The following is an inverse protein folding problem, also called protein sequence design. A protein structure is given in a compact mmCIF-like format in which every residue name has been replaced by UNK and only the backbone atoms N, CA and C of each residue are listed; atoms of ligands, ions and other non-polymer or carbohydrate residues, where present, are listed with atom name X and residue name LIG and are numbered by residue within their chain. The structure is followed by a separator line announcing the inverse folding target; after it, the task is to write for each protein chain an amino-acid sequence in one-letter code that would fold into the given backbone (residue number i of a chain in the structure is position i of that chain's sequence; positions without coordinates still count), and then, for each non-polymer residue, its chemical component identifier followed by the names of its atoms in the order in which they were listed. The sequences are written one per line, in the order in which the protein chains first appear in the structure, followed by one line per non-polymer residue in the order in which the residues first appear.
data_IF_755272525178
#
_entry.id   IF_755272525178
#
_cell.length_a   1.000
_cell.length_b   1.000
_cell.length_c   1.000
_cell.angle_alpha   90.00
_cell.angle_beta   90.00
_cell.angle_gamma   90.00
#
_symmetry.space_group_name_H-M   'P 1'
#
loop_
_entity.id
_entity.type
_entity.pdbx_description
1 polymer ?
#
# COMPACT_ATOMS: atom_id res chain seq x y z
N UNK A 1 -12.35 -4.51 5.93
CA UNK A 1 -13.16 -5.81 6.12
C UNK A 1 -14.12 -5.35 4.73
N UNK A 2 -13.99 -4.15 4.61
CA UNK A 2 -15.63 -4.18 3.81
C UNK A 2 -15.19 -4.19 2.50
N UNK A 3 -13.94 -4.03 1.95
CA UNK A 3 -13.86 -4.41 0.56
C UNK A 3 -13.87 -6.27 0.44
N UNK A 4 -13.47 -6.90 1.32
CA UNK A 4 -13.13 -8.43 1.38
C UNK A 4 -14.05 -8.83 1.33
N UNK A 5 -15.46 -8.68 1.80
CA UNK A 5 -17.12 -8.72 1.76
C UNK A 5 -17.67 -8.37 -0.09
N UNK A 6 -17.24 -6.95 0.05
CA UNK A 6 -17.67 -6.96 -1.97
C UNK A 6 -16.92 -8.08 -2.79
N UNK A 7 -15.60 -8.31 -2.78
CA UNK A 7 -15.03 -9.14 -3.74
C UNK A 7 -15.30 -10.31 -3.53
N UNK A 8 -15.81 -11.25 -2.31
CA UNK A 8 -15.93 -12.40 -1.92
C UNK A 8 -17.49 -12.17 -2.87
N UNK A 9 -19.02 -11.37 -2.13
CA UNK A 9 -20.12 -11.60 -3.13
C UNK A 9 -19.91 -11.32 -4.56
N UNK A 10 -18.84 -10.54 -4.80
CA UNK A 10 -18.87 -10.62 -7.09
C UNK A 10 -18.05 -12.30 -6.84
N UNK A 11 -17.02 -12.88 -6.41
CA UNK A 11 -16.96 -13.91 -6.59
C UNK A 11 -18.12 -15.20 -6.71
N UNK A 12 -18.90 -14.68 -5.71
CA UNK A 12 -20.55 -15.71 -5.85
C UNK A 12 -20.91 -15.39 -6.75
N UNK A 13 -21.41 -14.35 -7.02
CA UNK A 13 -22.08 -13.34 -8.29
C UNK A 13 -21.77 -13.82 -9.71
N UNK A 14 -20.39 -14.07 -10.04
CA UNK A 14 -19.79 -14.85 -11.05
C UNK A 14 -20.08 -16.46 -11.10
N UNK A 15 -19.52 -16.92 -9.90
CA UNK A 15 -19.97 -18.21 -10.45
C UNK A 15 -21.73 -18.52 -10.22
N UNK A 16 -22.56 -17.58 -9.47
CA UNK A 16 -23.63 -17.87 -9.96
C UNK A 16 -24.39 -17.24 -11.31
N UNK A 17 -23.84 -16.48 -12.14
CA UNK A 17 -23.88 -16.04 -13.70
C UNK A 17 -23.33 -17.44 -14.39
N UNK A 18 -22.77 -18.15 -13.80
CA UNK A 18 -21.81 -19.29 -14.62
C UNK A 18 -22.83 -20.48 -14.51
N UNK A 19 -23.40 -20.94 -13.25
CA UNK A 19 -24.23 -21.98 -12.79
C UNK A 19 -25.41 -21.50 -13.69
N UNK A 20 -25.79 -20.39 -13.99
CA UNK A 20 -27.07 -19.96 -14.34
C UNK A 20 -27.06 -20.31 -15.81
N UNK A 21 -25.90 -19.95 -16.41
CA UNK A 21 -25.55 -20.37 -18.07
C UNK A 21 -25.56 -21.92 -18.27
N UNK A 22 -25.15 -22.78 -17.03
CA UNK A 22 -25.47 -24.07 -18.11
C UNK A 22 -26.95 -24.61 -17.63
N UNK A 23 -27.63 -23.63 -16.81
CA UNK A 23 -29.33 -24.16 -16.73
C UNK A 23 -29.98 -23.90 -17.83
N UNK A 24 -29.55 -22.76 -18.60
CA UNK A 24 -30.01 -22.11 -19.78
C UNK A 24 -29.62 -22.92 -21.04
N UNK A 25 -28.37 -23.12 -21.10
CA UNK A 25 -27.88 -24.09 -21.90
C UNK A 25 -28.40 -25.26 -22.12
N UNK A 26 -28.84 -25.89 -20.27
CA UNK A 26 -29.59 -27.28 -20.78
C UNK A 26 -30.91 -27.35 -20.75
N UNK A 27 -31.82 -26.41 -20.62
CA UNK A 27 -33.18 -26.10 -21.43
C UNK A 27 -33.25 -26.05 -22.56
N UNK A 28 -32.08 -25.33 -23.45
CA UNK A 28 -32.16 -24.83 -24.56
C UNK A 28 -31.58 -26.40 -25.46
N UNK A 29 -30.64 -27.61 -24.69
CA UNK A 29 -30.58 -28.57 -25.10
C UNK A 29 -31.20 -29.78 -25.22
N UNK A 30 -32.63 -29.49 -24.41
CA UNK A 30 -33.33 -31.06 -24.37
C UNK A 30 -35.08 -30.57 -23.64
N UNK A 31 -35.97 -31.25 -24.14
CA UNK A 31 -37.09 -31.46 -23.40
C UNK A 31 -37.46 -31.13 -21.93
N UNK A 32 -37.03 -30.67 -21.50
CA UNK A 32 -37.15 -30.59 -20.25
C UNK A 32 -38.23 -30.11 -19.68
N UNK A 33 -38.62 -28.88 -21.01
CA UNK A 33 -39.87 -28.23 -20.55
C UNK A 33 -40.36 -28.21 -22.25
N UNK A 34 -41.60 -28.08 -22.32
CA UNK A 34 -42.02 -27.80 -23.95
C UNK A 34 -42.25 -26.12 -24.20
N UNK A 35 -41.54 -25.89 -24.97
CA UNK A 35 -40.83 -24.67 -26.01
C UNK A 35 -41.98 -24.22 -27.28
N UNK A 36 -42.48 -23.24 -27.24
CA UNK A 36 -42.88 -22.56 -28.52
C UNK A 36 -41.52 -21.80 -29.31
N UNK A 37 -41.96 -21.53 -30.52
CA UNK A 37 -40.39 -20.33 -30.87
C UNK A 37 -40.53 -19.61 -30.51
N UNK A 38 -40.94 -18.83 -30.06
CA UNK A 38 -41.03 -17.17 -28.76
C UNK A 38 -40.57 -17.50 -27.52
N UNK A 39 -40.55 -18.67 -27.05
CA UNK A 39 -40.01 -18.97 -25.91
C UNK A 39 -38.63 -19.51 -25.76
N UNK A 40 -38.22 -19.82 -27.37
CA UNK A 40 -36.55 -20.30 -27.50
C UNK A 40 -35.94 -18.66 -27.90
N UNK A 41 -36.75 -17.76 -28.87
CA UNK A 41 -36.15 -16.73 -28.36
C UNK A 41 -35.73 -16.02 -27.40
N UNK A 42 -36.74 -15.78 -26.64
CA UNK A 42 -36.49 -15.37 -25.50
C UNK A 42 -35.41 -16.44 -24.38
N UNK A 43 -35.70 -17.46 -24.40
CA UNK A 43 -34.10 -17.79 -24.03
C UNK A 43 -33.27 -17.79 -24.47
N UNK A 44 -32.94 -17.31 -25.31
CA UNK A 44 -31.44 -16.86 -26.47
C UNK A 44 -31.04 -15.75 -25.97
N UNK A 45 -32.41 -14.44 -26.16
CA UNK A 45 -31.84 -13.07 -25.22
C UNK A 45 -31.69 -13.29 -23.44
N UNK A 46 -32.30 -14.37 -22.67
CA UNK A 46 -31.69 -14.69 -21.29
C UNK A 46 -30.58 -15.02 -21.15
N UNK A 47 -29.77 -15.86 -22.18
CA UNK A 47 -28.01 -16.26 -22.40
C UNK A 47 -27.77 -15.35 -22.31
N UNK A 48 -27.90 -14.28 -23.56
CA UNK A 48 -27.18 -13.24 -23.73
C UNK A 48 -27.04 -12.60 -22.83
N UNK A 49 -28.25 -11.89 -22.01
CA UNK A 49 -28.22 -11.09 -20.76
C UNK A 49 -27.22 -11.56 -19.91
N UNK A 50 -27.48 -13.00 -19.56
CA UNK A 50 -26.31 -13.59 -18.32
C UNK A 50 -25.31 -13.73 -19.18
N UNK A 51 -24.33 -13.76 -20.08
CA UNK A 51 -23.02 -13.74 -20.63
C UNK A 51 -22.71 -12.58 -20.59
N UNK A 52 -23.38 -11.27 -20.95
CA UNK A 52 -22.91 -9.87 -20.45
C UNK A 52 -22.80 -9.73 -19.27
N UNK A 53 -23.96 -10.12 -18.57
CA UNK A 53 -24.01 -10.04 -16.76
C UNK A 53 -22.63 -10.70 -16.21
N UNK A 54 -22.25 -11.70 -16.91
CA UNK A 54 -20.62 -12.33 -15.97
C UNK A 54 -19.97 -11.65 -16.85
N UNK A 55 -19.58 -11.17 -17.80
CA UNK A 55 -18.55 -10.33 -18.39
C UNK A 55 -18.48 -9.00 -17.50
N UNK A 56 -19.99 -7.93 -17.62
CA UNK A 56 -19.72 -6.87 -16.20
C UNK A 56 -19.03 -7.41 -15.32
N UNK A 57 -19.35 -8.46 -14.73
CA UNK A 57 -19.28 -8.69 -13.55
C UNK A 57 -16.93 -9.11 -13.18
N UNK A 58 -16.88 -9.92 -13.99
CA UNK A 58 -15.61 -9.95 -14.69
C UNK A 58 -14.75 -8.43 -14.69
N UNK A 59 -15.50 -7.43 -15.52
CA UNK A 59 -14.40 -6.23 -14.60
C UNK A 59 -14.82 -6.06 -13.71
N UNK A 60 -15.73 -6.04 -13.09
CA UNK A 60 -15.65 -4.47 -11.76
C UNK A 60 -14.75 -5.68 -10.84
N UNK A 61 -14.48 -7.59 -10.82
CA UNK A 61 -13.46 -7.63 -9.89
C UNK A 61 -12.18 -7.13 -10.41
N UNK A 62 -11.85 -6.96 -11.73
CA UNK A 62 -10.41 -6.70 -12.40
C UNK A 62 -10.55 -4.99 -11.89
N UNK A 63 -11.44 -4.06 -11.57
CA UNK A 63 -11.41 -3.26 -11.30
C UNK A 63 -11.24 -3.39 -9.52
N UNK A 64 -11.76 -4.04 -8.75
CA UNK A 64 -11.77 -3.95 -7.71
C UNK A 64 -10.34 -4.33 -7.01
N UNK A 65 -9.30 -5.51 -7.68
CA UNK A 65 -8.29 -6.24 -7.76
C UNK A 65 -7.40 -4.44 -7.79
N UNK A 66 -7.37 -4.03 -8.74
CA UNK A 66 -6.53 -2.86 -9.71
C UNK A 66 -6.77 -1.97 -8.14
N UNK A 67 -7.51 -1.64 -8.00
CA UNK A 67 -7.86 -0.59 -6.45
C UNK A 67 -7.35 -1.30 -5.69
N UNK A 68 -7.71 -2.31 -4.94
CA UNK A 68 -6.42 -3.10 -3.83
C UNK A 68 -5.15 -2.57 -4.20
N UNK A 69 -4.86 -3.29 -5.00
CA UNK A 69 -3.20 -3.42 -5.63
C UNK A 69 -2.93 -1.53 -5.13
N UNK A 70 -3.06 -0.46 -5.82
CA UNK A 70 -3.18 0.90 -5.55
C UNK A 70 -3.32 1.03 -3.66
N UNK A 71 -4.25 0.75 -3.11
CA UNK A 71 -4.38 0.56 -2.00
C UNK A 71 -2.84 -0.07 -0.94
N UNK A 72 -2.22 -1.17 -1.39
CA UNK A 72 -1.01 -1.41 -1.14
C UNK A 72 -0.14 -0.86 -1.50
N UNK A 73 -0.49 -0.29 -2.83
CA UNK A 73 0.66 0.61 -2.86
C UNK A 73 0.94 2.19 -2.39
N UNK A 74 -0.28 2.71 -1.53
CA UNK A 74 -0.39 3.59 -0.93
C UNK A 74 0.60 3.77 0.37
N UNK A 75 -0.42 2.55 1.07
CA UNK A 75 0.08 1.71 2.07
C UNK A 75 2.03 1.60 2.79
N UNK A 76 2.58 1.24 1.41
CA UNK A 76 3.60 0.84 1.23
C UNK A 76 4.43 2.72 1.01
N UNK A 77 3.75 3.51 -0.04
CA UNK A 77 4.45 4.52 -0.31
C UNK A 77 4.46 5.27 1.43
N UNK A 78 3.47 5.50 2.33
CA UNK A 78 3.28 5.49 4.07
C UNK A 78 4.58 4.73 4.58
N UNK A 79 4.71 3.77 4.44
CA UNK A 79 5.14 3.12 5.32
C UNK A 79 7.01 3.58 4.56
N UNK A 80 7.73 3.63 3.49
CA UNK A 80 8.34 4.40 3.15
C UNK A 80 8.59 5.57 3.48
N UNK A 81 7.95 6.39 3.51
CA UNK A 81 7.74 7.56 3.95
C UNK A 81 8.06 7.74 5.82
N UNK A 82 7.25 7.13 6.45
CA UNK A 82 7.61 6.71 8.02
C UNK A 82 8.89 6.37 8.53
N UNK A 83 9.48 5.32 7.78
CA UNK A 83 11.12 4.99 7.58
C UNK A 83 11.88 6.02 7.22
N UNK A 84 12.09 6.95 6.24
CA UNK A 84 12.68 7.98 5.85
C UNK A 84 12.35 8.82 6.73
N UNK A 85 11.43 8.91 7.85
CA UNK A 85 11.78 9.84 8.62
C UNK A 85 11.75 9.26 10.08
N UNK A 86 12.26 8.41 10.05
CA UNK A 86 12.57 7.43 11.86
C UNK A 86 14.12 7.60 11.47
N UNK A 87 14.94 6.77 10.20
CA UNK A 87 16.11 7.00 9.97
C UNK A 87 16.57 8.33 9.73
N UNK A 88 15.76 9.68 9.58
CA UNK A 88 16.16 10.91 9.18
C UNK A 88 16.77 11.70 11.15
N UNK A 89 16.06 11.27 12.13
CA UNK A 89 15.80 11.54 12.96
C UNK A 89 16.95 10.36 13.85
N UNK A 90 17.12 9.56 13.64
CA UNK A 90 18.22 8.51 14.24
C UNK A 90 19.59 9.44 14.06
N UNK A 91 19.64 9.42 12.51
CA UNK A 91 20.94 9.85 12.34
C UNK A 91 21.39 11.33 12.43
N UNK A 92 20.49 12.11 13.14
CA UNK A 92 20.57 13.20 13.25
C UNK A 92 21.25 13.30 15.01
N UNK A 93 20.16 12.54 15.58
CA UNK A 93 20.64 12.28 17.04
C UNK A 93 21.76 11.36 17.06
N UNK A 94 22.59 10.51 15.70
CA UNK A 94 23.53 10.03 16.33
C UNK A 94 25.25 10.65 16.49
N UNK A 95 24.75 11.75 15.64
CA UNK A 95 26.25 12.88 15.98
C UNK A 95 26.35 13.31 17.44
N UNK A 96 25.10 13.97 18.12
CA UNK A 96 25.11 14.29 19.57
C UNK A 96 25.37 13.51 20.73
N UNK A 97 24.94 12.09 20.41
CA UNK A 97 25.17 10.92 21.27
C UNK A 97 26.75 10.44 21.15
N UNK A 98 27.06 10.24 19.61
CA UNK A 98 28.42 9.74 19.70
C UNK A 98 29.58 10.48 20.61
N UNK A 99 29.20 11.96 20.27
CA UNK A 99 29.94 13.31 20.65
C UNK A 99 30.31 13.19 22.58
N UNK A 100 28.86 12.93 22.74
CA UNK A 100 28.38 12.72 24.46
C UNK A 100 28.93 11.37 25.43
N UNK A 101 29.03 10.11 24.08
CA UNK A 101 29.63 9.53 24.38
C UNK A 101 31.25 9.52 25.00
N UNK A 102 32.30 9.96 23.46
CA UNK A 102 32.90 10.12 24.15
C UNK A 102 33.77 10.97 25.27
N UNK A 103 33.22 12.44 24.91
CA UNK A 103 32.88 13.18 26.60
C UNK A 103 32.86 12.38 27.69
N UNK A 104 32.02 11.60 27.56
CA UNK A 104 31.64 10.51 28.91
C UNK A 104 32.69 9.01 29.64
N UNK A 105 33.62 9.20 28.14
CA UNK A 105 34.75 7.92 28.70
C UNK A 105 35.75 9.16 29.19
N UNK A 106 35.78 9.67 29.78
CA UNK A 106 36.95 11.10 30.35
C UNK A 106 37.91 11.27 29.02
N UNK A 107 37.88 10.89 28.07
CA UNK A 107 38.90 11.07 26.94
C UNK A 107 39.38 12.29 27.25
N UNK A 108 40.90 12.69 27.51
CA UNK A 108 41.47 13.61 27.12
C UNK A 108 41.46 14.27 25.67
N UNK A 109 40.86 15.26 25.35
CA UNK A 109 40.81 15.63 23.88
C UNK A 109 41.50 16.89 23.86
N UNK A 110 43.06 16.50 24.33
CA UNK A 110 44.50 17.67 24.40
C UNK A 110 43.36 19.03 24.83
N UNK A 111 44.24 20.26 23.50
CA UNK A 111 44.20 21.52 23.68
C UNK A 111 43.00 22.01 24.39
N UNK A 112 41.99 21.40 23.80
CA UNK A 112 40.54 21.68 23.98
C UNK A 112 39.99 21.62 25.17
N UNK A 113 40.46 20.64 25.71
CA UNK A 113 40.48 19.93 27.37
C UNK A 113 40.46 21.23 27.92
N UNK A 114 42.00 22.07 27.83
CA UNK A 114 42.50 23.12 28.46
C UNK A 114 41.54 24.51 28.10
N UNK A 115 41.07 24.42 27.59
CA UNK A 115 40.21 25.79 27.30
C UNK A 115 38.71 26.45 28.29
N UNK A 116 38.88 26.84 29.41
CA UNK A 116 38.12 27.44 29.78
C UNK A 116 36.45 26.90 29.34
N UNK A 117 36.45 27.34 28.37
CA UNK A 117 34.83 26.80 27.57
C UNK A 117 35.00 25.88 26.05
N UNK A 118 36.12 24.75 26.57
CA UNK A 118 36.06 23.93 26.04
C UNK A 118 34.98 22.74 25.51
N UNK A 119 34.22 22.33 26.85
CA UNK A 119 32.69 22.31 26.65
C UNK A 119 31.96 22.36 25.95
N UNK A 120 31.66 24.10 25.79
CA UNK A 120 30.52 24.78 25.08
C UNK A 120 31.50 24.90 23.74
N UNK A 121 32.55 24.83 23.31
CA UNK A 121 32.87 24.68 21.51
C UNK A 121 32.65 23.50 21.44
N UNK A 122 32.83 22.35 22.14
CA UNK A 122 32.40 21.01 21.82
C UNK A 122 30.60 20.44 21.13
N UNK A 123 30.19 20.99 22.18
CA UNK A 123 28.59 21.34 21.94
C UNK A 123 27.73 22.07 20.88
N UNK A 124 28.99 23.26 20.43
CA UNK A 124 28.04 24.63 19.37
C UNK A 124 28.69 23.65 17.93
N UNK A 125 29.58 22.88 18.15
CA UNK A 125 30.32 22.29 16.89
C UNK A 125 29.60 21.22 16.90
N UNK A 126 28.84 20.16 17.49
CA UNK A 126 27.84 19.43 16.95
C UNK A 126 26.37 19.64 16.84
N UNK A 127 26.51 20.56 17.37
CA UNK A 127 25.17 21.58 16.97
C UNK A 127 25.00 21.95 15.64
N UNK A 128 25.61 22.51 15.54
CA UNK A 128 26.08 22.81 14.06
C UNK A 128 26.14 21.77 12.91
N UNK A 129 26.80 20.50 13.23
CA UNK A 129 26.85 19.35 12.28
C UNK A 129 25.79 18.92 12.21
N UNK A 130 24.83 18.68 13.41
CA UNK A 130 23.45 17.88 13.28
C UNK A 130 22.76 19.20 12.92
N UNK A 131 22.65 20.21 12.75
CA UNK A 131 22.13 21.39 11.97
C UNK A 131 22.48 20.83 10.08
N UNK A 132 23.62 21.01 10.13
CA UNK A 132 24.20 20.72 8.56
C UNK A 132 23.36 19.38 7.87
N UNK A 133 23.76 18.63 8.61
CA UNK A 133 22.64 17.26 8.35
C UNK A 133 21.64 17.05 8.51
N UNK A 134 21.09 18.08 9.03
CA UNK A 134 18.95 18.20 8.62
C UNK A 134 18.79 18.89 7.67
N UNK A 135 19.46 20.26 7.53
CA UNK A 135 19.59 20.83 6.04
C UNK A 135 19.77 19.86 4.86
N UNK A 136 21.04 19.18 4.68
CA UNK A 136 20.99 18.09 3.20
C UNK A 136 20.09 17.42 3.40
N UNK A 137 19.46 16.77 4.52
CA UNK A 137 18.42 15.84 4.49
C UNK A 137 16.88 16.32 3.73
N UNK A 138 16.77 17.77 4.66
CA UNK A 138 15.73 18.10 3.96
C UNK A 138 15.83 19.04 2.65
N UNK A 139 17.15 19.21 1.99
CA UNK A 139 17.28 19.27 0.41
C UNK A 139 16.92 18.12 -0.36
N UNK A 140 17.56 17.07 0.36
CA UNK A 140 17.34 15.74 -0.49
C UNK A 140 15.68 15.12 -0.32
N UNK A 141 14.65 15.80 0.62
CA UNK A 141 13.35 15.30 0.78
C UNK A 141 13.64 13.89 1.32
N UNK A 142 14.36 13.62 1.89
CA UNK A 142 14.56 12.71 3.41
C UNK A 142 14.31 12.82 4.65
N UNK A 143 13.58 14.42 4.58
CA UNK A 143 12.81 14.56 5.41
C UNK A 143 11.49 15.18 5.00
#
# INVERSE_FOLDING_TARGET
MKNLLTEKSLVYFITSLKENKRVIEKINRGNVIPMYEEDLDLLEDASIENEQASEMANIYREILSSVSDTYATLISNNLNIAMKILTSITIIFSVPTMVASFLGMNVHLGIISDLKYGFLIIIGFCVIVSIIIALIFKKKKLL
#
